data_IF_657378702888
#
_entry.id   IF_657378702888
#
_cell.length_a   1.000
_cell.length_b   1.000
_cell.length_c   1.000
_cell.angle_alpha   90.00
_cell.angle_beta   90.00
_cell.angle_gamma   90.00
#
_symmetry.space_group_name_H-M   'P 1'
#
loop_
_entity.id
_entity.type
_entity.pdbx_description
1 polymer ?
#
# COMPACT_ATOMS: atom_id res chain seq x y z
N UNK A 1 -14.28 -20.27 65.94
CA UNK A 1 -14.36 -20.42 64.51
C UNK A 1 -15.48 -21.25 64.36
N UNK A 2 -16.55 -20.99 63.89
CA UNK A 2 -17.33 -21.53 62.87
C UNK A 2 -17.23 -21.28 61.32
N UNK A 3 -17.61 -22.24 61.13
CA UNK A 3 -17.89 -23.08 59.66
C UNK A 3 -18.22 -22.55 57.95
N UNK A 4 -17.78 -22.28 57.35
CA UNK A 4 -18.19 -21.70 56.41
C UNK A 4 -18.89 -22.84 55.21
N UNK A 5 -19.64 -23.03 55.49
CA UNK A 5 -20.32 -23.59 54.16
C UNK A 5 -19.62 -23.10 52.91
N UNK A 6 -19.47 -24.15 51.86
CA UNK A 6 -19.23 -24.24 51.06
C UNK A 6 -20.86 -24.07 49.83
N UNK A 7 -20.83 -22.98 49.70
CA UNK A 7 -22.25 -22.93 49.19
C UNK A 7 -21.81 -23.18 47.23
N UNK A 8 -22.78 -24.21 46.85
CA UNK A 8 -22.83 -24.92 45.73
C UNK A 8 -22.39 -24.04 44.12
N UNK A 9 -21.55 -24.41 43.31
CA UNK A 9 -21.67 -24.16 42.28
C UNK A 9 -23.06 -23.66 40.83
N UNK A 10 -22.93 -23.00 40.84
CA UNK A 10 -23.98 -22.14 39.84
C UNK A 10 -23.53 -23.27 38.25
N UNK A 11 -24.58 -23.96 37.90
CA UNK A 11 -24.38 -24.58 36.47
C UNK A 11 -24.44 -23.69 35.70
N UNK A 12 -25.23 -22.87 35.79
CA UNK A 12 -25.69 -21.70 34.87
C UNK A 12 -24.54 -20.56 33.52
N UNK A 13 -23.39 -20.84 34.25
CA UNK A 13 -22.26 -20.27 33.31
C UNK A 13 -22.18 -21.21 32.82
N UNK A 14 -22.20 -21.62 31.73
CA UNK A 14 -21.62 -22.44 30.29
C UNK A 14 -22.98 -22.69 29.53
N UNK A 15 -22.28 -21.61 28.29
CA UNK A 15 -22.59 -21.96 26.89
C UNK A 15 -23.14 -20.74 26.60
N UNK A 16 -21.85 -19.48 26.48
CA UNK A 16 -22.17 -18.43 25.28
C UNK A 16 -21.17 -18.33 24.76
N UNK A 17 -20.10 -18.97 24.27
CA UNK A 17 -19.31 -19.18 22.79
C UNK A 17 -19.78 -19.15 21.82
N UNK A 18 -20.55 -17.95 21.19
CA UNK A 18 -21.32 -18.00 19.98
C UNK A 18 -19.96 -17.87 19.11
N UNK A 19 -19.05 -18.76 18.96
CA UNK A 19 -18.03 -18.60 17.83
C UNK A 19 -18.62 -18.47 16.58
N UNK A 20 -19.77 -18.04 16.08
CA UNK A 20 -20.02 -17.95 15.10
C UNK A 20 -18.40 -17.56 14.47
N UNK A 21 -18.34 -18.75 13.20
CA UNK A 21 -17.10 -18.45 12.11
C UNK A 21 -17.60 -17.46 11.23
N UNK A 22 -16.36 -16.25 11.22
CA UNK A 22 -16.48 -15.41 10.33
C UNK A 22 -16.41 -15.36 9.49
N UNK A 23 -17.55 -15.21 8.96
CA UNK A 23 -18.07 -15.17 6.91
C UNK A 23 -15.98 -14.74 6.35
N UNK A 24 -15.30 -15.14 6.09
CA UNK A 24 -13.96 -14.82 5.49
C UNK A 24 -14.34 -15.31 4.01
N UNK A 25 -15.28 -15.50 3.79
CA UNK A 25 -15.27 -15.30 1.99
C UNK A 25 -15.34 -14.39 1.38
N UNK A 26 -16.48 -13.34 2.49
CA UNK A 26 -16.62 -11.87 1.20
C UNK A 26 -15.30 -11.08 1.61
N UNK A 27 -14.37 -11.09 2.87
CA UNK A 27 -13.36 -10.55 3.01
C UNK A 27 -12.28 -11.18 1.87
N UNK A 28 -11.97 -12.64 1.83
CA UNK A 28 -11.08 -12.89 0.95
C UNK A 28 -11.40 -12.92 -0.61
N UNK A 29 -13.00 -12.60 -0.99
CA UNK A 29 -13.07 -12.20 -2.54
C UNK A 29 -12.88 -10.80 -2.68
N UNK A 30 -13.14 -9.89 -2.21
CA UNK A 30 -12.68 -8.64 -1.91
C UNK A 30 -11.30 -8.23 -1.70
N UNK A 31 -10.84 -9.21 -1.48
CA UNK A 31 -9.21 -8.91 -0.94
C UNK A 31 -8.59 -9.53 -2.08
N UNK A 32 -8.86 -10.91 -3.05
CA UNK A 32 -8.33 -11.02 -4.46
C UNK A 32 -8.69 -10.46 -5.49
N UNK A 33 -9.87 -9.46 -5.21
CA UNK A 33 -10.55 -8.45 -6.33
C UNK A 33 -9.66 -6.91 -6.23
N UNK A 34 -9.40 -6.93 -5.02
CA UNK A 34 -8.35 -5.65 -4.91
C UNK A 34 -6.45 -6.22 -5.13
N UNK A 35 -6.25 -7.44 -5.12
CA UNK A 35 -4.90 -7.64 -5.93
C UNK A 35 -4.88 -7.57 -6.96
N UNK A 36 -6.04 -8.24 -7.80
CA UNK A 36 -6.49 -8.15 -9.34
C UNK A 36 -6.22 -6.53 -9.65
N UNK A 37 -6.79 -6.00 -9.15
CA UNK A 37 -7.15 -4.40 -9.92
C UNK A 37 -6.01 -3.74 -9.75
N UNK A 38 -5.19 -4.05 -8.16
CA UNK A 38 -3.83 -3.33 -8.31
C UNK A 38 -3.35 -3.68 -8.95
N UNK A 39 -3.00 -5.11 -9.45
CA UNK A 39 -1.52 -5.82 -10.40
C UNK A 39 -2.27 -5.41 -11.53
N UNK A 40 -3.80 -5.10 -12.29
CA UNK A 40 -3.58 -4.87 -13.70
C UNK A 40 -3.58 -3.51 -13.64
N UNK A 41 -3.59 -2.20 -12.76
CA UNK A 41 -3.47 -1.07 -12.35
C UNK A 41 -1.92 -0.61 -13.24
N UNK A 42 -1.24 -1.77 -12.02
CA UNK A 42 0.57 -1.97 -12.46
C UNK A 42 0.86 -2.05 -13.72
N UNK A 43 0.33 -3.34 -14.39
CA UNK A 43 0.69 -3.88 -15.67
C UNK A 43 0.30 -2.71 -16.39
N UNK A 44 -0.82 -2.09 -16.45
CA UNK A 44 -1.55 -0.88 -17.68
C UNK A 44 -0.23 0.19 -17.49
N UNK A 45 -0.06 0.03 -16.61
CA UNK A 45 0.76 1.68 -16.15
C UNK A 45 2.44 1.51 -17.02
N UNK A 46 2.56 0.23 -16.58
CA UNK A 46 3.63 -0.17 -17.42
C UNK A 46 3.82 -0.07 -18.63
N UNK A 47 2.36 -0.68 -19.38
CA UNK A 47 2.26 -1.12 -20.62
C UNK A 47 2.47 0.66 -20.93
N UNK A 48 1.88 1.41 -20.85
CA UNK A 48 1.54 2.76 -21.32
C UNK A 48 2.92 3.87 -21.51
N UNK A 49 3.22 3.81 -20.05
CA UNK A 49 4.96 4.32 -19.99
C UNK A 49 5.67 3.78 -21.20
N UNK A 50 5.88 2.25 -21.30
CA UNK A 50 6.63 1.33 -22.40
C UNK A 50 6.06 1.91 -24.24
N UNK A 51 4.94 1.73 -24.05
CA UNK A 51 4.59 1.87 -25.04
C UNK A 51 3.90 2.81 -26.04
N UNK A 52 3.52 3.88 -25.01
CA UNK A 52 2.59 5.10 -25.74
C UNK A 52 3.57 6.31 -24.73
N UNK A 53 4.59 6.64 -23.95
CA UNK A 53 5.52 7.16 -23.90
C UNK A 53 7.16 7.37 -24.08
N UNK A 54 7.17 6.49 -25.31
CA UNK A 54 8.53 6.14 -25.74
C UNK A 54 9.65 5.21 -24.21
N UNK A 55 9.15 4.91 -23.62
CA UNK A 55 9.96 4.45 -22.48
C UNK A 55 10.88 4.48 -21.60
N UNK A 56 11.40 3.95 -21.04
CA UNK A 56 12.15 4.79 -19.97
C UNK A 56 13.33 5.22 -20.23
N UNK A 57 14.02 6.42 -19.86
CA UNK A 57 15.13 7.23 -19.64
C UNK A 57 15.20 7.54 -18.19
N UNK A 58 16.59 7.90 -17.64
CA UNK A 58 16.80 8.68 -16.44
C UNK A 58 17.65 9.78 -17.32
N UNK A 59 19.18 10.08 -17.01
CA UNK A 59 19.81 11.30 -17.06
C UNK A 59 20.08 11.22 -18.97
N UNK A 60 19.64 10.64 -19.76
CA UNK A 60 19.63 10.88 -21.15
C UNK A 60 18.75 11.69 -21.98
N UNK A 61 17.52 11.38 -21.58
CA UNK A 61 16.47 12.19 -22.08
C UNK A 61 15.66 12.27 -21.00
N UNK A 62 15.25 13.84 -20.50
CA UNK A 62 14.38 14.23 -19.14
C UNK A 62 12.72 14.06 -19.58
N UNK A 63 12.56 14.48 -20.83
CA UNK A 63 11.01 13.52 -21.26
C UNK A 63 10.52 12.03 -20.75
N UNK A 64 11.32 11.15 -20.92
CA UNK A 64 11.46 10.06 -20.58
C UNK A 64 11.57 9.33 -19.01
N UNK A 65 12.45 10.36 -18.24
CA UNK A 65 12.80 10.49 -17.17
C UNK A 65 11.64 10.66 -16.49
N UNK A 66 10.36 11.48 -16.38
CA UNK A 66 9.08 11.70 -16.13
C UNK A 66 8.29 10.31 -15.90
N UNK A 67 8.90 9.37 -16.88
CA UNK A 67 7.39 7.82 -17.22
C UNK A 67 8.18 6.93 -16.11
N UNK A 68 9.22 7.31 -15.31
CA UNK A 68 9.43 6.72 -13.84
C UNK A 68 8.36 7.57 -12.33
N UNK A 69 7.60 8.57 -12.86
CA UNK A 69 7.25 9.12 -12.05
C UNK A 69 5.86 8.44 -11.82
N UNK A 70 5.08 8.31 -12.54
CA UNK A 70 3.49 7.92 -12.61
C UNK A 70 3.55 6.15 -12.71
N UNK A 71 4.73 5.60 -12.76
CA UNK A 71 5.26 4.04 -12.49
C UNK A 71 5.45 3.87 -11.17
N UNK A 72 6.63 4.19 -10.72
CA UNK A 72 6.45 4.10 -8.97
C UNK A 72 5.91 4.57 -7.98
N UNK A 73 4.80 5.64 -8.47
CA UNK A 73 3.70 6.12 -7.88
C UNK A 73 2.92 5.26 -7.59
N UNK A 74 2.56 4.61 -8.68
CA UNK A 74 1.39 3.75 -8.88
C UNK A 74 1.91 2.00 -8.28
N UNK A 75 3.33 1.82 -8.40
CA UNK A 75 3.71 0.58 -7.79
C UNK A 75 3.34 0.83 -6.08
N UNK A 76 4.17 1.54 -5.88
CA UNK A 76 4.83 2.44 -4.35
C UNK A 76 3.22 2.79 -3.70
N UNK A 77 2.46 4.10 -3.96
CA UNK A 77 1.77 4.82 -2.97
C UNK A 77 0.48 4.31 -3.26
N UNK A 78 0.14 3.14 -4.74
CA UNK A 78 -1.29 2.87 -4.34
C UNK A 78 -1.39 1.08 -4.24
N UNK A 79 -0.75 0.47 -5.22
CA UNK A 79 -0.35 -0.73 -4.66
C UNK A 79 0.19 -1.35 -3.76
N UNK A 80 1.26 -1.08 -2.98
CA UNK A 80 2.32 -1.55 -1.92
C UNK A 80 1.50 -0.59 -0.99
N UNK A 81 1.27 0.12 -0.85
CA UNK A 81 0.47 0.86 0.32
C UNK A 81 -0.88 0.25 0.77
N UNK A 82 -1.83 0.28 -0.50
CA UNK A 82 -2.66 -0.54 -0.32
C UNK A 82 -2.77 -1.61 0.41
N UNK A 83 -1.71 -3.05 0.08
CA UNK A 83 -1.30 -4.21 0.69
C UNK A 83 -1.15 -3.50 2.26
N UNK A 84 -0.12 -2.77 2.65
CA UNK A 84 0.33 -2.46 3.89
C UNK A 84 -1.30 -1.68 5.09
N UNK A 85 -1.61 -1.32 4.36
CA UNK A 85 -3.35 -1.28 5.47
C UNK A 85 -3.82 -2.49 5.35
N UNK A 86 -3.99 -3.54 4.19
CA UNK A 86 -4.91 -4.32 4.52
C UNK A 86 -4.15 -5.69 5.07
N UNK A 87 -3.10 -5.97 5.36
CA UNK A 87 -1.97 -6.66 5.80
C UNK A 87 -2.33 -7.17 7.00
N UNK A 88 -2.77 -6.28 7.63
CA UNK A 88 -3.65 -6.58 9.54
C UNK A 88 -4.94 -7.44 9.33
N UNK A 89 -5.47 -7.28 7.96
CA UNK A 89 -6.23 -7.47 8.15
C UNK A 89 -6.44 -9.42 7.47
N UNK A 90 -5.74 -9.51 6.29
CA UNK A 90 -4.84 -10.70 5.67
C UNK A 90 -4.06 -11.05 6.37
N UNK A 91 -3.52 -10.85 7.25
CA UNK A 91 -2.69 -11.58 7.77
C UNK A 91 -2.92 -11.93 9.29
N UNK A 92 -4.42 -12.20 9.64
CA UNK A 92 -4.77 -12.16 10.86
C UNK A 92 -4.18 -13.09 12.27
N UNK A 93 -3.78 -14.30 11.47
CA UNK A 93 -3.34 -15.09 11.89
C UNK A 93 -1.88 -15.86 12.50
N UNK A 94 -1.33 -14.26 12.10
CA UNK A 94 0.08 -14.08 12.27
C UNK A 94 0.42 -13.46 13.94
N UNK A 95 1.78 -14.07 14.39
CA UNK A 95 2.07 -12.56 15.69
C UNK A 95 2.35 -11.53 15.07
N UNK A 96 1.06 -10.53 16.20
CA UNK A 96 1.25 -9.12 16.07
C UNK A 96 2.65 -8.32 15.83
N UNK A 97 4.01 -8.81 16.62
CA UNK A 97 5.32 -8.42 16.59
C UNK A 97 6.09 -8.51 14.91
N UNK A 98 5.18 -9.62 14.46
CA UNK A 98 5.50 -9.95 12.91
C UNK A 98 5.16 -9.13 12.03
N UNK A 99 3.48 -8.43 12.46
CA UNK A 99 2.14 -8.07 11.04
C UNK A 99 3.14 -6.75 11.24
N UNK A 100 3.22 -6.21 12.47
CA UNK A 100 3.92 -4.77 12.88
C UNK A 100 5.40 -4.30 11.75
N UNK A 101 6.08 -5.50 12.14
CA UNK A 101 7.53 -5.55 11.08
C UNK A 101 7.01 -5.40 9.62
N UNK A 102 5.82 -6.90 9.04
CA UNK A 102 6.11 -6.33 7.66
C UNK A 102 5.15 -5.23 7.72
N UNK A 103 4.33 -4.78 7.80
CA UNK A 103 3.45 -3.40 7.79
C UNK A 103 4.73 -2.23 7.71
N UNK A 104 5.85 -2.14 8.53
CA UNK A 104 6.65 -1.00 8.50
C UNK A 104 7.69 -0.94 7.34
N UNK A 105 8.30 -2.22 7.18
CA UNK A 105 8.93 -2.62 6.24
C UNK A 105 8.39 -2.05 4.97
N UNK A 106 7.28 -2.49 4.54
CA UNK A 106 6.46 -2.23 3.43
C UNK A 106 6.71 -0.49 2.98
N UNK A 107 5.99 0.15 4.51
CA UNK A 107 5.95 1.39 4.15
C UNK A 107 7.42 1.69 4.25
N UNK A 108 8.08 1.96 4.61
CA UNK A 108 9.37 2.33 4.51
C UNK A 108 10.15 1.77 2.83
N UNK A 109 9.66 0.62 2.42
CA UNK A 109 9.87 0.36 0.67
C UNK A 109 8.89 1.91 0.47
N UNK A 110 7.75 1.57 0.47
CA UNK A 110 6.72 3.09 -0.27
C UNK A 110 7.39 4.49 -0.51
N UNK A 111 8.00 4.50 0.93
CA UNK A 111 8.47 5.94 1.01
C UNK A 111 9.38 6.09 0.09
N UNK A 112 10.72 5.01 0.24
CA UNK A 112 12.00 4.74 -0.70
C UNK A 112 11.50 5.25 -2.37
N UNK A 113 10.81 4.21 -2.32
CA UNK A 113 10.30 4.70 -4.15
C UNK A 113 9.20 5.54 -4.26
N UNK A 114 8.61 6.23 -3.39
CA UNK A 114 7.76 7.77 -3.89
C UNK A 114 8.87 8.83 -3.92
N UNK A 115 10.25 9.13 -2.78
CA UNK A 115 11.37 9.43 -2.97
C UNK A 115 11.94 9.64 -4.04
N UNK A 116 12.20 8.60 -4.97
CA UNK A 116 12.90 7.80 -6.19
C UNK A 116 11.66 8.75 -7.32
N UNK A 117 10.86 8.64 -7.49
CA UNK A 117 9.79 9.26 -7.99
C UNK A 117 9.46 10.83 -8.36
N UNK A 118 9.62 11.13 -6.86
CA UNK A 118 9.74 12.85 -6.77
C UNK A 118 10.98 13.32 -7.61
N UNK A 119 12.05 12.63 -7.57
CA UNK A 119 13.40 13.08 -7.98
C UNK A 119 13.08 12.78 -9.04
N UNK A 120 12.58 11.82 -10.10
CA UNK A 120 12.34 11.61 -11.32
C UNK A 120 11.71 13.00 -11.75
N UNK A 121 10.75 13.21 -11.03
CA UNK A 121 9.68 14.36 -11.59
C UNK A 121 10.43 15.76 -11.31
N UNK A 122 11.16 15.82 -10.37
CA UNK A 122 11.81 17.25 -10.79
C UNK A 122 13.08 17.23 -11.55
N UNK A 123 13.61 16.20 -11.67
CA UNK A 123 15.03 16.13 -12.64
C UNK A 123 14.78 16.32 -13.80
N UNK A 124 13.11 15.44 -14.23
CA UNK A 124 12.88 15.80 -15.65
C UNK A 124 12.16 17.65 -15.80
N UNK A 125 11.59 18.09 -14.86
CA UNK A 125 11.33 19.64 -14.95
C UNK A 125 12.85 20.72 -14.97
N UNK A 126 13.58 20.64 -14.24
CA UNK A 126 14.84 20.93 -14.22
C UNK A 126 15.94 20.92 -15.34
N UNK A 127 15.76 19.63 -15.68
CA UNK A 127 16.59 19.28 -16.68
C UNK A 127 16.37 19.44 -18.38
N UNK A 128 14.63 20.04 -18.38
CA UNK A 128 14.01 20.28 -19.52
C UNK A 128 14.67 21.62 -20.18
N UNK A 129 14.96 21.26 -21.41
CA UNK A 129 15.82 21.98 -22.63
C UNK A 129 14.46 22.54 -23.72
N UNK A 130 14.87 23.78 -24.29
CA UNK A 130 15.79 24.91 -24.02
C UNK A 130 15.15 25.56 -22.54
N UNK A 131 13.62 25.37 -21.84
CA UNK A 131 13.88 26.40 -20.74
C UNK A 131 13.02 25.45 -19.77
N UNK A 132 13.67 25.27 -18.48
CA UNK A 132 13.38 24.55 -17.15
C UNK A 132 12.03 25.11 -16.63
N UNK A 133 11.18 23.96 -16.65
CA UNK A 133 9.73 23.88 -15.59
C UNK A 133 9.56 24.24 -14.39
N UNK A 134 8.86 25.42 -13.93
CA UNK A 134 8.80 25.70 -12.49
C UNK A 134 8.29 24.54 -11.64
N UNK A 135 8.64 24.41 -11.08
CA UNK A 135 8.41 23.25 -10.05
C UNK A 135 6.82 23.61 -9.01
N UNK A 136 6.41 22.65 -8.26
CA UNK A 136 5.15 22.78 -7.24
C UNK A 136 4.76 24.00 -7.40
N UNK A 137 3.78 24.66 -8.95
CA UNK A 137 2.75 25.20 -9.07
C UNK A 137 1.69 24.86 -9.28
N UNK A 138 1.49 23.80 -9.39
CA UNK A 138 -0.10 22.62 -9.60
C UNK A 138 -0.62 22.20 -8.49
N UNK A 139 -1.57 21.85 -8.34
CA UNK A 139 -2.68 21.45 -7.31
C UNK A 139 -2.49 20.04 -7.00
N UNK A 140 -1.76 19.69 -7.83
CA UNK A 140 -1.12 17.89 -7.73
C UNK A 140 0.00 17.70 -7.07
N UNK A 141 0.61 18.98 -7.21
CA UNK A 141 2.01 18.79 -6.77
C UNK A 141 1.94 19.45 -5.42
N UNK A 142 1.41 19.85 -5.47
CA UNK A 142 0.43 20.85 -3.47
C UNK A 142 0.09 19.37 -2.66
N UNK A 143 -0.90 18.43 -3.25
CA UNK A 143 -1.16 17.62 -2.65
C UNK A 143 -0.38 16.14 -2.59
N UNK A 144 0.66 16.02 -3.50
CA UNK A 144 1.66 15.22 -3.50
C UNK A 144 3.15 15.12 -2.68
N UNK A 145 2.91 16.50 -2.52
CA UNK A 145 4.39 17.14 -1.63
C UNK A 145 4.66 16.88 -0.27
#
# INVERSE_FOLDING_TARGET
>A
MPEYTITMADPARSGAKMDTPEDLRGFNLLFFVTEAVGLIAVILMAVWTANYRGGFAWRSDPAHEFNWHPLLNTIGMIYLFANAILVYRALRTIRKKTLKIIHGAIHFVVIILTVIAGIAALDSHNLAKPNPIPNFYSLHSWLCS
#
